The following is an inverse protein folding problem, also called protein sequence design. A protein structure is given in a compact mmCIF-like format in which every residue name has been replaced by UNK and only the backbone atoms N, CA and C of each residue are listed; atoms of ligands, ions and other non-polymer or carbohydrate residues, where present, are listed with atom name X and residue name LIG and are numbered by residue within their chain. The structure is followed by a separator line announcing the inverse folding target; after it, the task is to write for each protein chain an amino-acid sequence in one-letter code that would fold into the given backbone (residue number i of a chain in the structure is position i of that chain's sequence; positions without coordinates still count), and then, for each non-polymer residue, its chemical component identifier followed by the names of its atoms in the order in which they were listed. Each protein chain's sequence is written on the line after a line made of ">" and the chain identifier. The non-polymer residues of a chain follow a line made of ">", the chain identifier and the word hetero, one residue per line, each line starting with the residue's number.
data_IF_352469179442
#
_entry.id   IF_352469179442
#
_cell.length_a   1.000
_cell.length_b   1.000
_cell.length_c   1.000
_cell.angle_alpha   90.00
_cell.angle_beta   90.00
_cell.angle_gamma   90.00
#
_symmetry.space_group_name_H-M   'P 1'
#
loop_
_entity.id
_entity.type
_entity.pdbx_description
1 polymer ?
#
# COMPACT_ATOMS: atom_id res chain seq x y z
N UNK A 1 4.25 -9.59 -48.62
CA UNK A 1 4.93 -9.09 -47.50
C UNK A 1 3.10 -9.67 -46.24
N UNK A 2 3.43 -10.73 -45.79
CA UNK A 2 2.64 -10.71 -45.07
C UNK A 2 2.62 -9.64 -43.55
N UNK A 3 1.68 -8.95 -43.27
CA UNK A 3 1.06 -8.03 -42.15
C UNK A 3 0.99 -9.28 -41.15
N UNK A 4 1.79 -9.53 -40.57
CA UNK A 4 1.96 -10.05 -38.91
C UNK A 4 0.65 -9.11 -37.85
N UNK A 5 -0.42 -9.58 -37.93
CA UNK A 5 -1.17 -8.75 -37.14
C UNK A 5 -0.10 -9.02 -35.49
N UNK A 6 0.48 -7.88 -35.43
CA UNK A 6 0.96 -7.62 -33.47
C UNK A 6 -0.17 -8.13 -32.83
N UNK A 7 0.09 -8.76 -31.72
CA UNK A 7 -0.97 -9.26 -30.79
C UNK A 7 -1.02 -7.75 -30.29
N UNK A 8 -2.64 -7.09 -30.03
CA UNK A 8 -2.24 -5.95 -28.92
C UNK A 8 -1.61 -6.09 -27.68
N UNK A 9 -0.71 -5.17 -27.67
CA UNK A 9 0.15 -5.25 -26.23
C UNK A 9 -1.26 -5.08 -25.11
N UNK A 10 -0.48 -5.74 -23.89
CA UNK A 10 -1.53 -6.09 -22.47
C UNK A 10 -2.12 -4.77 -22.06
N UNK A 11 -3.03 -4.71 -21.67
CA UNK A 11 -3.67 -3.63 -20.60
C UNK A 11 -3.25 -3.84 -19.37
N UNK A 12 -2.35 -2.41 -18.70
CA UNK A 12 -1.89 -2.76 -17.45
C UNK A 12 -2.89 -1.96 -16.33
N UNK A 13 -2.97 -2.42 -15.03
CA UNK A 13 -3.91 -2.19 -14.35
C UNK A 13 -2.51 -1.52 -13.09
N UNK A 14 -2.79 -0.05 -12.14
CA UNK A 14 -2.51 0.23 -10.90
C UNK A 14 -3.36 0.21 -10.46
N UNK A 15 -2.69 -0.20 -8.82
CA UNK A 15 -3.71 -0.21 -7.76
C UNK A 15 -3.15 0.34 -6.51
N UNK A 16 -3.67 1.50 -5.86
CA UNK A 16 -3.05 2.40 -5.34
C UNK A 16 -4.34 2.68 -4.41
N UNK A 17 -3.74 3.10 -2.96
CA UNK A 17 -4.37 3.39 -1.48
C UNK A 17 -4.50 5.24 -2.26
N UNK A 18 -5.61 5.78 -1.94
CA UNK A 18 -5.73 7.02 -2.24
C UNK A 18 -5.57 8.21 -0.33
N UNK A 19 -5.91 7.39 0.45
CA UNK A 19 -6.15 7.64 1.60
C UNK A 19 -4.69 7.36 2.36
N UNK A 20 -5.19 7.10 4.02
CA UNK A 20 -3.98 6.58 4.79
C UNK A 20 -3.48 5.06 4.67
N UNK A 21 -3.71 4.46 4.08
CA UNK A 21 -3.93 2.91 3.89
C UNK A 21 -4.79 2.03 4.47
N UNK A 22 -4.99 0.78 4.62
CA UNK A 22 -6.46 0.34 5.16
C UNK A 22 -7.24 0.44 4.13
N UNK A 23 -7.72 0.69 3.03
CA UNK A 23 -8.87 1.39 2.11
C UNK A 23 -9.36 0.15 1.82
N UNK A 24 -8.88 -1.32 1.99
CA UNK A 24 -9.54 -2.44 2.07
C UNK A 24 -9.41 -3.46 0.53
N UNK A 25 -7.74 -3.17 -0.11
CA UNK A 25 -7.29 -3.47 -1.13
C UNK A 25 -7.41 -4.67 -1.45
N UNK A 26 -7.58 -5.50 -0.45
CA UNK A 26 -7.33 -7.36 -0.46
C UNK A 26 -8.39 -7.80 -1.37
N UNK A 27 -9.50 -7.36 -1.09
CA UNK A 27 -10.38 -8.01 -1.36
C UNK A 27 -10.54 -7.63 -2.77
N UNK A 28 -10.30 -6.81 -3.58
CA UNK A 28 -10.46 -5.72 -4.56
C UNK A 28 -9.43 -6.22 -5.68
N UNK A 29 -7.83 -6.30 -4.94
CA UNK A 29 -6.47 -6.76 -5.46
C UNK A 29 -6.86 -8.45 -6.15
N UNK A 30 -7.68 -9.44 -5.09
CA UNK A 30 -7.82 -10.66 -5.74
C UNK A 30 -9.24 -10.85 -6.63
N UNK A 31 -10.07 -9.81 -6.85
CA UNK A 31 -10.93 -9.76 -7.80
C UNK A 31 -9.92 -9.38 -9.42
N UNK A 32 -9.52 -8.54 -9.14
CA UNK A 32 -8.61 -7.73 -10.27
C UNK A 32 -7.75 -8.92 -11.05
N UNK A 33 -7.60 -9.87 -9.86
CA UNK A 33 -6.46 -11.01 -10.26
C UNK A 33 -6.90 -11.90 -11.32
N UNK A 34 -8.33 -12.07 -11.92
CA UNK A 34 -9.09 -13.22 -12.91
C UNK A 34 -8.71 -12.50 -14.00
N UNK A 35 -8.54 -11.34 -14.47
CA UNK A 35 -8.09 -10.47 -15.55
C UNK A 35 -6.59 -10.32 -15.87
N UNK A 36 -5.74 -10.98 -14.78
CA UNK A 36 -4.06 -10.55 -14.76
C UNK A 36 -3.63 -11.97 -14.61
N UNK A 37 -2.77 -12.03 -16.09
CA UNK A 37 -1.45 -12.94 -15.85
C UNK A 37 -0.22 -12.71 -15.13
N UNK A 38 -0.12 -12.01 -14.71
CA UNK A 38 1.33 -11.47 -13.96
C UNK A 38 0.94 -10.19 -13.03
N UNK A 39 1.36 -10.42 -11.60
CA UNK A 39 1.10 -9.62 -10.72
C UNK A 39 2.51 -8.99 -10.13
N UNK A 40 2.44 -7.72 -9.64
CA UNK A 40 3.97 -6.70 -9.46
C UNK A 40 3.50 -5.84 -8.08
N UNK A 41 4.35 -6.29 -7.39
CA UNK A 41 4.78 -5.29 -6.27
C UNK A 41 5.90 -4.26 -6.46
N UNK A 42 5.98 -3.02 -6.14
CA UNK A 42 6.34 -2.14 -6.49
C UNK A 42 7.19 -1.47 -5.52
N UNK A 43 6.72 -1.32 -4.09
CA UNK A 43 7.13 -0.57 -3.23
C UNK A 43 6.76 -1.59 -2.10
N UNK A 44 7.62 -0.71 -0.69
CA UNK A 44 7.27 -0.82 0.75
C UNK A 44 8.18 -1.97 0.84
N UNK A 45 8.00 -2.71 1.91
CA UNK A 45 8.66 -4.21 2.32
C UNK A 45 7.50 -5.10 3.17
N UNK A 46 7.77 -5.82 3.98
CA UNK A 46 7.04 -6.67 4.75
C UNK A 46 6.38 -6.14 5.84
N UNK A 47 5.90 -4.74 5.65
CA UNK A 47 5.32 -3.68 6.28
C UNK A 47 3.85 -3.77 6.02
N UNK A 48 3.74 -3.88 4.78
CA UNK A 48 2.00 -3.67 3.70
C UNK A 48 1.60 -5.32 4.69
N UNK A 49 0.39 -5.33 4.90
CA UNK A 49 -0.79 -6.27 5.02
C UNK A 49 -1.75 -6.13 3.90
N UNK A 50 -1.97 -7.13 3.34
CA UNK A 50 -2.81 -7.64 2.18
C UNK A 50 -3.68 -8.42 2.57
N UNK A 51 -4.57 -8.63 3.69
CA UNK A 51 -5.63 -10.18 3.82
C UNK A 51 -6.46 -10.25 2.66
N UNK A 52 -6.21 -11.47 2.47
CA UNK A 52 -7.13 -12.16 1.40
C UNK A 52 -8.05 -12.95 2.08
N UNK A 53 -9.31 -13.48 1.57
CA UNK A 53 -9.95 -14.57 1.83
C UNK A 53 -10.09 -15.32 0.63
N UNK A 54 -10.51 -16.78 0.64
CA UNK A 54 -10.02 -17.66 -0.15
C UNK A 54 -10.76 -18.75 -0.19
N UNK A 55 -11.94 -18.61 -0.21
CA UNK A 55 -12.63 -20.41 0.56
C UNK A 55 -12.90 -19.99 2.06
N UNK A 56 -13.13 -18.77 2.36
CA UNK A 56 -13.53 -19.04 3.90
C UNK A 56 -12.41 -18.79 4.64
N UNK A 57 -10.97 -18.90 4.20
CA UNK A 57 -9.61 -19.31 4.64
C UNK A 57 -8.70 -17.57 4.20
N UNK A 58 -8.73 -16.82 5.45
CA UNK A 58 -8.08 -15.55 5.52
C UNK A 58 -6.62 -15.89 5.71
N UNK A 59 -5.81 -15.44 4.79
CA UNK A 59 -3.98 -15.72 4.06
C UNK A 59 -3.79 -13.99 4.68
N UNK A 60 -3.16 -13.38 4.66
CA UNK A 60 -2.15 -12.10 4.91
C UNK A 60 -0.88 -12.23 4.80
N UNK A 61 -0.48 -11.31 3.32
CA UNK A 61 0.29 -11.31 2.63
C UNK A 61 0.95 -9.94 2.80
N UNK A 62 2.56 -10.16 3.05
CA UNK A 62 3.46 -8.95 3.77
C UNK A 62 3.91 -8.71 2.53
N UNK A 63 5.05 -9.48 1.64
CA UNK A 63 6.10 -9.20 0.52
C UNK A 63 5.25 -9.78 -0.53
N UNK A 64 4.88 -10.96 -0.78
CA UNK A 64 4.27 -12.28 -1.68
C UNK A 64 3.73 -10.96 -2.39
N UNK A 65 3.56 -10.82 -3.68
CA UNK A 65 1.56 -9.91 -4.41
C UNK A 65 1.29 -10.83 -4.23
N UNK A 66 -0.60 -10.54 -4.24
CA UNK A 66 -1.95 -11.14 -3.72
C UNK A 66 -2.11 -11.96 -4.71
N UNK A 67 -1.44 -11.87 -5.90
CA UNK A 67 -1.66 -12.94 -7.19
C UNK A 67 -1.39 -14.63 -6.97
N UNK A 68 -0.21 -14.46 -6.20
CA UNK A 68 0.33 -15.90 -5.74
C UNK A 68 -0.96 -16.80 -5.58
N UNK A 69 -2.03 -16.20 -4.66
CA UNK A 69 -2.96 -17.44 -4.37
C UNK A 69 -4.15 -17.75 -5.98
N UNK A 70 -3.88 -17.36 -7.13
CA UNK A 70 -4.49 -17.80 -8.13
C UNK A 70 -3.16 -18.77 -8.62
N UNK A 71 -3.92 -20.08 -9.33
CA UNK A 71 -2.80 -20.61 -9.72
C UNK A 71 -2.53 -20.15 -11.02
N UNK A 72 -1.54 -20.56 -11.27
CA UNK A 72 -0.65 -19.81 -13.15
C UNK A 72 -0.65 -18.40 -12.69
N UNK A 73 -1.06 -17.68 -12.48
CA UNK A 73 -0.70 -16.27 -12.56
C UNK A 73 0.99 -16.38 -11.78
N UNK A 74 2.16 -15.35 -12.47
CA UNK A 74 2.84 -15.17 -12.03
C UNK A 74 3.12 -13.80 -11.17
N UNK A 75 4.01 -14.10 -10.24
CA UNK A 75 4.18 -12.94 -8.92
C UNK A 75 5.73 -12.50 -9.68
N UNK A 76 5.18 -10.68 -9.24
CA UNK A 76 7.07 -10.12 -9.37
C UNK A 76 7.31 -9.05 -7.86
N UNK A 77 8.16 -9.09 -7.44
CA UNK A 77 8.89 -8.26 -6.36
C UNK A 77 9.79 -7.80 -6.99
N UNK A 78 9.21 -6.21 -7.68
CA UNK A 78 10.16 -4.90 -8.51
C UNK A 78 11.17 -4.60 -7.60
N UNK A 79 12.25 -3.53 -8.40
CA UNK A 79 13.72 -3.23 -7.79
C UNK A 79 12.87 -1.47 -6.87
N UNK A 80 11.97 -1.40 -6.21
CA UNK A 80 11.57 -0.78 -5.22
C UNK A 80 11.37 -1.22 -4.23
N UNK A 81 11.26 -2.32 -4.26
CA UNK A 81 10.68 -3.38 -2.89
C UNK A 81 12.21 -3.43 -2.09
N UNK A 82 11.91 -2.96 -0.81
CA UNK A 82 12.98 -3.30 -0.11
C UNK A 82 12.80 -4.65 0.84
N UNK A 83 13.81 -5.49 0.80
CA UNK A 83 13.16 -7.15 0.89
C UNK A 83 13.95 -7.89 1.97
N UNK A 84 13.05 -7.99 3.01
CA UNK A 84 13.52 -8.98 4.05
C UNK A 84 13.48 -10.63 3.41
N UNK A 85 14.66 -11.24 3.13
CA UNK A 85 14.64 -12.41 3.26
C UNK A 85 14.18 -13.66 4.19
N UNK A 86 14.30 -13.27 5.37
CA UNK A 86 13.85 -13.81 6.82
C UNK A 86 12.46 -14.07 6.24
N UNK A 87 11.65 -12.51 6.33
CA UNK A 87 10.43 -12.28 6.08
C UNK A 87 9.85 -12.98 4.84
N UNK A 88 10.09 -13.08 3.70
CA UNK A 88 10.07 -13.78 2.55
C UNK A 88 9.99 -14.94 2.50
N UNK A 89 10.59 -16.04 3.65
CA UNK A 89 10.52 -17.26 3.53
C UNK A 89 9.78 -17.56 4.13
N UNK A 90 9.58 -17.50 5.53
CA UNK A 90 8.59 -16.89 6.62
C UNK A 90 7.13 -17.40 5.85
N UNK A 91 6.95 -16.31 4.92
CA UNK A 91 5.39 -16.59 3.79
C UNK A 91 5.34 -17.16 2.98
N UNK A 92 6.50 -17.62 2.13
CA UNK A 92 6.80 -18.94 1.32
C UNK A 92 6.68 -20.06 2.22
N UNK A 93 6.72 -20.41 3.12
CA UNK A 93 6.67 -21.84 4.08
C UNK A 93 5.27 -22.00 4.24
N UNK A 94 4.87 -20.70 4.98
CA UNK A 94 3.46 -20.26 5.23
C UNK A 94 2.41 -20.97 4.30
N UNK A 95 2.82 -20.53 2.92
CA UNK A 95 1.95 -20.91 1.79
C UNK A 95 1.90 -21.79 0.99
N UNK A 96 3.11 -22.30 0.90
CA UNK A 96 3.02 -23.81 0.57
C UNK A 96 2.88 -24.80 1.61
N UNK A 97 3.11 -24.38 2.97
CA UNK A 97 2.36 -25.29 3.95
C UNK A 97 0.74 -25.33 3.61
N UNK A 98 0.27 -24.33 3.08
CA UNK A 98 -1.37 -24.14 2.77
C UNK A 98 -1.68 -24.97 1.16
N UNK A 99 -0.69 -25.18 0.54
CA UNK A 99 -0.80 -26.06 -0.46
C UNK A 99 -0.79 -24.97 -1.89
N UNK A 100 0.01 -23.66 -1.77
CA UNK A 100 0.27 -22.90 -2.59
C UNK A 100 1.50 -22.98 -2.91
N UNK A 101 1.52 -23.23 -4.75
CA UNK A 101 2.63 -23.03 -5.32
C UNK A 101 2.99 -21.44 -5.66
N UNK A 102 4.40 -21.81 -4.76
CA UNK A 102 4.91 -20.03 -4.75
C UNK A 102 6.22 -20.39 -5.47
N UNK A 103 6.68 -21.18 -5.30
CA UNK A 103 8.73 -20.48 -5.92
C UNK A 103 8.63 -20.81 -7.57
N UNK A 104 7.92 -22.05 -8.18
CA UNK A 104 8.00 -21.51 -9.33
C UNK A 104 7.27 -20.56 -10.40
N UNK A 105 6.47 -19.81 -9.28
CA UNK A 105 5.74 -18.47 -10.00
C UNK A 105 6.19 -17.50 -9.59
N UNK A 106 7.02 -16.97 -8.26
CA UNK A 106 7.91 -15.71 -7.86
C UNK A 106 9.31 -15.84 -8.36
N UNK A 107 9.27 -14.11 -8.93
CA UNK A 107 10.33 -13.37 -9.93
C UNK A 107 10.36 -12.38 -8.58
N UNK A 108 11.75 -12.05 -8.09
CA UNK A 108 12.36 -10.97 -7.23
C UNK A 108 13.46 -10.40 -8.28
N UNK A 109 13.11 -9.02 -8.28
CA UNK A 109 14.52 -8.15 -9.02
C UNK A 109 15.42 -8.01 -7.94
N UNK A 110 16.58 -8.61 -9.12
CA UNK A 110 18.04 -8.63 -8.86
C UNK A 110 18.53 -6.66 -7.56
N UNK A 111 18.01 -6.45 -8.31
CA UNK A 111 18.16 -4.93 -7.54
C UNK A 111 17.41 -4.54 -6.64
N UNK A 112 16.67 -5.83 -5.80
CA UNK A 112 15.85 -4.99 -4.46
C UNK A 112 17.25 -4.93 -3.61
N UNK A 113 17.10 -3.79 -2.52
CA UNK A 113 17.71 -3.31 -1.68
C UNK A 113 17.18 -4.58 -0.70
N UNK A 114 18.30 -5.29 0.10
CA UNK A 114 18.03 -6.25 1.40
C UNK A 114 17.59 -5.24 2.55
N UNK A 115 16.67 -6.11 3.56
CA UNK A 115 16.54 -5.42 4.90
C UNK A 115 17.81 -6.45 5.78
N UNK A 116 18.16 -5.79 6.79
CA UNK A 116 18.99 -6.51 7.43
C UNK A 116 19.15 -6.18 8.72
N UNK A 117 19.79 -7.02 9.79
CA UNK A 117 19.40 -6.72 11.16
C UNK A 117 20.21 -5.64 11.33
N UNK A 118 21.05 -4.68 11.07
CA UNK A 118 20.68 -3.64 11.89
C UNK A 118 20.11 -2.47 11.07
N UNK A 119 19.33 -2.60 10.26
CA UNK A 119 18.36 -1.59 9.59
C UNK A 119 17.13 -2.04 10.72
N UNK A 120 16.79 -2.91 11.24
CA UNK A 120 15.55 -3.26 12.02
C UNK A 120 16.53 -2.57 13.64
N UNK A 121 17.33 -3.07 14.15
CA UNK A 121 17.99 -2.44 15.43
C UNK A 121 18.18 -0.79 14.81
N UNK A 122 18.39 -0.02 13.91
CA UNK A 122 17.86 1.44 13.66
C UNK A 122 16.98 1.64 13.79
N UNK A 123 15.96 1.22 13.17
CA UNK A 123 14.51 2.03 13.32
C UNK A 123 13.65 1.73 14.59
N UNK A 124 14.13 0.57 15.51
CA UNK A 124 14.06 0.62 16.79
C UNK A 124 14.55 1.54 17.37
N UNK A 125 15.80 1.46 17.74
CA UNK A 125 16.72 2.41 17.87
C UNK A 125 16.44 3.74 18.10
N UNK A 126 15.69 4.27 16.85
CA UNK A 126 15.47 5.84 16.54
C UNK A 126 13.75 6.02 17.25
N UNK A 127 13.30 5.10 17.25
CA UNK A 127 11.36 5.22 17.91
C UNK A 127 12.22 5.48 19.42
N UNK A 128 13.09 4.99 19.91
CA UNK A 128 13.04 4.61 21.53
C UNK A 128 13.69 5.84 21.80
N UNK A 129 15.41 6.28 21.12
CA UNK A 129 15.41 7.83 21.52
C UNK A 129 14.40 9.02 21.17
N UNK A 130 13.18 9.03 20.25
CA UNK A 130 12.45 10.35 19.87
C UNK A 130 11.65 9.92 21.33
N UNK A 131 10.48 8.86 21.98
CA UNK A 131 10.28 8.66 23.10
C UNK A 131 11.15 8.80 24.33
N UNK A 132 12.40 8.79 24.63
CA UNK A 132 12.75 9.24 25.71
C UNK A 132 13.44 10.72 25.53
N UNK A 133 13.32 11.25 24.53
CA UNK A 133 14.05 12.60 24.09
C UNK A 133 12.69 13.52 24.42
N UNK A 134 11.45 13.39 24.84
CA UNK A 134 10.36 14.02 24.69
C UNK A 134 9.93 14.39 23.02
N UNK A 135 10.32 13.87 22.21
CA UNK A 135 10.11 14.44 20.69
C UNK A 135 8.73 12.85 20.25
N UNK A 136 7.89 13.56 19.21
CA UNK A 136 7.02 12.53 19.42
C UNK A 136 7.36 11.48 18.13
N UNK A 137 7.05 10.50 18.38
CA UNK A 137 7.42 9.64 17.81
C UNK A 137 6.40 9.45 15.68
N UNK A 138 7.57 9.12 14.36
CA UNK A 138 7.10 8.48 13.72
C UNK A 138 6.14 7.44 13.70
N UNK A 139 6.00 6.41 14.97
CA UNK A 139 4.71 5.51 14.62
C UNK A 139 5.74 4.45 14.05
N UNK A 140 6.60 4.24 13.48
CA UNK A 140 7.37 3.27 12.24
C UNK A 140 7.14 1.65 13.21
N UNK A 141 7.02 1.31 11.83
CA UNK A 141 6.82 -0.74 12.15
C UNK A 141 8.12 -1.71 12.77
N UNK A 142 9.00 -0.57 13.21
CA UNK A 142 10.14 -1.20 13.62
C UNK A 142 11.15 -2.34 12.99
N UNK A 143 10.69 -2.49 11.60
CA UNK A 143 11.00 -3.33 10.76
C UNK A 143 11.89 -2.78 9.81
N UNK A 144 12.16 -2.08 9.81
CA UNK A 144 14.11 -1.47 8.96
C UNK A 144 13.49 -0.58 7.89
N UNK A 145 12.33 -0.56 7.79
CA UNK A 145 12.25 -0.11 6.36
C UNK A 145 12.47 1.11 6.19
N UNK A 146 12.72 1.98 6.85
CA UNK A 146 13.22 3.27 6.53
C UNK A 146 14.43 2.80 6.50
N UNK A 147 15.22 2.93 7.38
CA UNK A 147 16.65 2.96 7.42
C UNK A 147 17.36 1.95 5.93
N UNK A 148 16.51 1.17 5.52
CA UNK A 148 16.98 0.77 4.09
C UNK A 148 16.28 1.18 2.57
N UNK A 149 15.40 1.75 3.30
CA UNK A 149 15.83 2.87 1.96
C UNK A 149 16.27 4.29 1.94
N UNK A 150 16.81 4.25 3.18
CA UNK A 150 18.03 5.55 3.22
C UNK A 150 19.20 5.10 2.96
N UNK A 151 19.30 3.48 2.95
CA UNK A 151 20.85 2.90 2.43
C UNK A 151 20.51 2.83 0.83
N UNK A 152 19.65 2.80 0.18
CA UNK A 152 19.39 2.36 -1.31
C UNK A 152 19.66 3.93 -1.42
N UNK A 153 18.94 5.24 -1.18
CA UNK A 153 19.23 6.38 -1.78
C UNK A 153 20.75 7.23 -1.69
N UNK A 154 21.68 6.34 -0.07
CA UNK A 154 22.79 6.80 0.19
C UNK A 154 23.42 5.74 -0.85
N UNK A 155 22.66 5.34 -1.71
CA UNK A 155 23.98 4.43 -3.15
C UNK A 155 24.66 3.11 -2.20
N UNK A 156 24.38 2.76 -0.67
CA UNK A 156 25.32 1.81 0.06
C UNK A 156 24.25 0.78 0.33
N UNK A 157 23.31 0.38 0.06
CA UNK A 157 22.51 -0.40 0.07
C UNK A 157 23.32 -1.72 -0.64
N UNK A 158 22.95 -2.89 0.04
CA UNK A 158 23.02 -4.41 -0.32
C UNK A 158 21.97 -4.74 -1.15
N UNK A 159 22.28 -5.16 -2.20
CA UNK A 159 21.26 -5.52 -2.93
C UNK A 159 20.73 -7.06 -3.13
N UNK A 160 19.81 -8.06 -3.29
CA UNK A 160 19.79 -9.15 -3.99
C UNK A 160 21.03 -9.80 -4.77
N UNK A 161 21.20 -9.36 -5.84
CA UNK A 161 22.16 -9.63 -6.92
C UNK A 161 23.70 -9.73 -6.22
N UNK A 162 23.96 -8.55 -5.15
CA UNK A 162 25.38 -8.95 -4.15
C UNK A 162 25.04 -10.73 -3.68
N UNK A 163 24.14 -10.92 -3.57
CA UNK A 163 24.15 -12.46 -2.72
C UNK A 163 25.26 -13.06 -3.40
N UNK A 164 25.02 -12.78 -5.29
CA UNK A 164 25.55 -14.01 -5.87
C UNK A 164 27.18 -14.18 -5.74
N UNK A 165 27.87 -13.05 -4.88
CA UNK A 165 29.02 -12.84 -4.63
C UNK A 165 29.65 -12.83 -3.20
N UNK A 166 29.94 -14.17 -2.26
CA UNK A 166 30.29 -13.89 -1.05
C UNK A 166 31.29 -12.94 -0.17
N UNK A 167 32.09 -12.99 -1.11
CA UNK A 167 33.36 -11.43 -0.74
C UNK A 167 33.17 -10.32 -0.71
N UNK A 168 32.48 -9.98 -2.01
CA UNK A 168 32.18 -8.78 -2.53
C UNK A 168 30.96 -8.52 -1.00
N UNK A 169 30.07 -9.28 -1.23
CA UNK A 169 28.83 -9.11 -0.44
C UNK A 169 29.90 -8.70 1.57
N UNK A 170 30.69 -9.34 1.54
CA UNK A 170 31.18 -9.29 3.14
C UNK A 170 32.07 -7.90 2.90
N UNK A 171 32.79 -7.75 2.20
CA UNK A 171 33.42 -6.62 2.37
C UNK A 171 32.22 -5.45 2.37
N UNK A 172 31.40 -5.29 1.21
CA UNK A 172 30.35 -4.24 1.86
C UNK A 172 29.65 -4.74 2.72
N UNK A 173 29.57 -5.38 3.39
CA UNK A 173 28.77 -5.64 5.00
C UNK A 173 29.46 -5.08 5.73
N UNK A 174 30.68 -5.40 6.27
CA UNK A 174 31.68 -4.71 7.26
C UNK A 174 31.73 -3.44 6.68
N UNK A 175 31.66 -2.87 5.44
CA UNK A 175 31.96 -1.29 5.60
C UNK A 175 30.79 -0.54 6.21
N UNK A 176 29.31 -1.08 6.08
CA UNK A 176 28.08 -0.52 6.19
C UNK A 176 27.70 -0.96 7.62
N UNK A 177 28.13 -2.16 8.40
CA UNK A 177 28.99 -2.34 9.72
C UNK A 177 29.28 -1.48 10.74
N UNK A 178 30.63 -1.04 10.20
CA UNK A 178 31.33 -0.06 10.70
C UNK A 178 30.53 1.41 10.70
N UNK A 179 30.19 2.00 10.19
CA UNK A 179 28.95 3.04 10.13
C UNK A 179 27.85 2.75 10.73
N UNK A 180 27.15 1.64 10.70
CA UNK A 180 26.14 1.54 11.27
C UNK A 180 26.35 1.12 12.76
N UNK A 181 26.92 0.82 13.14
CA UNK A 181 27.16 0.38 14.47
C UNK A 181 28.00 1.74 15.76
N UNK A 182 28.30 2.48 14.58
CA UNK A 182 28.88 3.77 15.00
C UNK A 182 28.02 4.63 15.86
N UNK A 183 26.93 4.70 14.65
CA UNK A 183 25.37 5.17 14.49
C UNK A 183 24.63 4.69 16.24
N UNK A 184 24.77 3.05 16.16
CA UNK A 184 23.86 2.82 17.38
C UNK A 184 24.47 3.04 18.68
N UNK A 185 25.67 2.74 18.92
CA UNK A 185 26.51 2.83 19.89
C UNK A 185 26.75 4.27 20.35
N UNK A 186 27.11 5.22 19.39
CA UNK A 186 27.60 6.19 19.92
C UNK A 186 26.29 7.76 19.81
N UNK A 187 25.25 7.25 19.24
CA UNK A 187 24.43 7.92 18.64
C UNK A 187 23.15 7.63 19.05
N UNK A 188 23.14 5.93 19.35
CA UNK A 188 21.72 6.04 19.78
C UNK A 188 21.34 5.00 21.02
N UNK A 189 22.76 4.85 22.20
CA UNK A 189 22.70 4.23 22.73
C UNK A 189 22.59 2.72 22.91
N UNK A 190 22.42 1.88 21.72
CA UNK A 190 21.97 0.73 21.29
C UNK A 190 23.26 -0.05 21.00
N UNK A 191 22.84 -1.49 21.14
CA UNK A 191 23.70 -2.68 21.07
C UNK A 191 24.42 -2.29 19.29
N UNK A 192 25.81 -2.90 19.54
CA UNK A 192 26.30 -2.95 17.82
C UNK A 192 25.61 -4.28 17.45
N UNK A 193 25.49 -4.86 15.96
CA UNK A 193 25.55 -5.80 15.28
C UNK A 193 26.40 -6.30 14.81
N UNK A 194 26.57 -7.81 14.97
CA UNK A 194 27.56 -8.36 14.82
C UNK A 194 27.90 -8.96 13.27
N UNK A 195 28.98 -9.23 12.44
CA UNK A 195 29.18 -9.50 11.53
C UNK A 195 29.12 -10.30 11.29
N UNK A 196 29.08 -11.74 11.95
CA UNK A 196 28.99 -13.46 11.62
C UNK A 196 27.76 -13.77 11.35
N UNK A 197 26.59 -12.82 11.97
CA UNK A 197 25.53 -13.87 12.39
C UNK A 197 24.48 -13.49 10.71
N UNK A 198 25.43 -11.85 10.63
CA UNK A 198 24.36 -11.42 9.84
C UNK A 198 24.81 -11.86 7.96
N UNK A 199 26.05 -12.01 8.26
CA UNK A 199 26.42 -13.19 7.10
C UNK A 199 26.42 -14.02 6.57
N UNK A 200 26.16 -15.45 7.71
CA UNK A 200 25.38 -16.44 7.93
C UNK A 200 24.22 -16.51 7.25
N UNK A 201 23.53 -15.81 7.74
CA UNK A 201 22.15 -15.71 7.72
C UNK A 201 21.82 -15.31 6.21
N UNK A 202 22.74 -14.17 5.23
CA UNK A 202 22.26 -13.89 4.38
C UNK A 202 22.92 -14.91 3.08
N UNK A 203 23.92 -15.17 3.58
CA UNK A 203 24.46 -16.58 2.70
C UNK A 203 23.28 -17.96 2.68
N UNK A 204 23.02 -17.98 3.24
CA UNK A 204 21.86 -19.07 4.02
C UNK A 204 20.78 -18.83 2.72
N UNK A 205 20.05 -17.32 3.19
CA UNK A 205 19.37 -17.25 2.00
C UNK A 205 19.58 -16.81 0.65
N UNK A 206 20.69 -16.47 0.39
CA UNK A 206 21.18 -17.14 -0.90
C UNK A 206 20.81 -17.46 -1.56
N UNK A 207 21.29 -19.18 -0.76
CA UNK A 207 20.81 -20.39 -1.68
C UNK A 207 19.52 -20.53 -2.15
N UNK A 208 18.79 -20.19 -1.10
CA UNK A 208 17.44 -20.26 -1.18
C UNK A 208 16.85 -19.40 -2.18
N UNK A 209 17.36 -18.25 -2.38
CA UNK A 209 16.92 -17.02 -3.53
C UNK A 209 17.14 -16.90 -4.86
N UNK A 210 18.29 -17.29 -5.15
CA UNK A 210 18.93 -18.01 -6.45
C UNK A 210 18.00 -18.41 -7.60
N UNK A 211 16.82 -18.93 -7.16
CA UNK A 211 15.90 -19.67 -8.29
C UNK A 211 14.69 -18.66 -8.81
N UNK A 212 14.80 -17.67 -7.79
CA UNK A 212 13.81 -17.05 -8.10
C UNK A 212 14.19 -15.01 -8.73
N UNK A 213 15.46 -15.18 -8.52
CA UNK A 213 15.92 -13.97 -8.97
C UNK A 213 16.16 -13.55 -10.22
N UNK A 214 15.74 -12.81 -10.57
CA UNK A 214 15.35 -12.36 -12.24
C UNK A 214 15.36 -10.98 -12.39
N UNK A 215 15.96 -10.65 -13.71
CA UNK A 215 15.72 -9.48 -14.61
C UNK A 215 14.02 -8.97 -14.75
N UNK A 216 13.64 -8.87 -13.52
CA UNK A 216 12.11 -8.09 -13.61
C UNK A 216 11.65 -7.37 -14.52
N UNK A 217 12.61 -6.73 -14.58
CA UNK A 217 12.26 -5.63 -15.92
C UNK A 217 12.07 -5.96 -17.54
N UNK A 218 13.37 -6.67 -17.60
CA UNK A 218 12.83 -7.50 -18.80
C UNK A 218 11.85 -8.55 -19.07
N UNK A 219 11.34 -8.79 -17.80
CA UNK A 219 10.10 -10.13 -18.15
C UNK A 219 8.94 -9.70 -17.95
N UNK A 220 8.94 -8.53 -17.30
CA UNK A 220 7.55 -7.82 -17.63
C UNK A 220 7.44 -7.26 -19.06
N UNK A 221 8.10 -6.14 -19.62
CA UNK A 221 8.22 -5.97 -21.09
C UNK A 221 8.08 -6.92 -21.88
N UNK A 222 8.65 -7.82 -21.64
CA UNK A 222 8.08 -9.19 -22.62
C UNK A 222 6.99 -9.84 -22.77
N UNK A 223 6.64 -10.29 -21.12
CA UNK A 223 5.36 -10.29 -20.58
C UNK A 223 4.17 -9.76 -21.54
N UNK A 224 4.38 -8.03 -21.68
CA UNK A 224 3.63 -7.31 -22.06
C UNK A 224 3.72 -6.96 -22.79
N UNK A 225 4.39 -6.96 -24.15
CA UNK A 225 4.82 -7.30 -25.77
C UNK A 225 3.77 -8.51 -26.54
N UNK A 226 4.05 -9.63 -25.18
CA UNK A 226 3.21 -10.62 -25.25
C UNK A 226 1.84 -10.56 -25.65
N UNK A 227 1.14 -9.47 -24.95
CA UNK A 227 -0.27 -9.62 -24.67
C UNK A 227 -0.26 -9.75 -23.55
N UNK A 228 0.40 -10.26 -21.91
CA UNK A 228 -0.09 -10.19 -21.16
C UNK A 228 -0.41 -9.20 -20.21
N UNK A 229 -1.78 -9.08 -19.61
CA UNK A 229 -2.27 -8.13 -18.59
C UNK A 229 -1.52 -8.35 -17.40
N UNK A 230 -0.72 -7.12 -16.73
CA UNK A 230 -0.30 -6.66 -15.78
C UNK A 230 -0.90 -6.12 -14.53
N UNK A 231 -0.77 -6.43 -13.68
CA UNK A 231 -1.77 -5.34 -12.18
C UNK A 231 -0.14 -5.26 -11.43
N UNK A 232 -0.11 -3.97 -11.43
CA UNK A 232 1.15 -3.31 -10.14
C UNK A 232 0.19 -3.01 -9.10
N UNK A 233 0.38 -4.17 -7.81
CA UNK A 233 -0.12 -3.62 -6.21
C UNK A 233 0.70 -2.39 -5.36
N UNK A 234 0.42 -1.39 -5.39
CA UNK A 234 1.13 -0.81 -4.25
C UNK A 234 0.58 -1.11 -2.49
N UNK A 235 1.55 -0.90 -1.88
CA UNK A 235 1.40 -0.79 -0.79
C UNK A 235 1.22 0.47 0.10
N UNK A 236 0.37 0.56 1.35
CA UNK A 236 -0.13 2.21 2.14
C UNK A 236 -0.70 2.64 1.23
N UNK A 237 -1.07 3.80 1.42
CA UNK A 237 -1.51 4.74 0.80
C UNK A 237 -1.06 6.47 0.47
N UNK A 238 -2.16 7.15 -0.75
CA UNK A 238 -1.09 8.55 -0.91
C UNK A 238 -0.94 9.42 -0.19
N UNK A 239 -1.32 9.49 1.04
CA UNK A 239 -0.93 10.14 2.26
C UNK A 239 0.29 9.79 3.23
N UNK A 240 0.52 8.36 2.87
CA UNK A 240 1.74 8.19 3.44
C UNK A 240 2.75 8.25 2.30
N UNK A 241 2.96 8.65 1.57
CA UNK A 241 3.92 8.69 0.33
C UNK A 241 4.74 9.74 1.11
N UNK A 242 5.99 9.17 1.05
CA UNK A 242 7.25 10.10 1.38
C UNK A 242 7.41 11.73 0.86
N UNK A 243 7.09 11.75 -0.69
CA UNK A 243 6.92 13.28 -1.07
C UNK A 243 5.63 13.76 -1.18
N UNK A 244 4.39 13.31 -1.15
CA UNK A 244 3.18 13.79 -1.27
C UNK A 244 2.33 13.73 -0.03
N UNK A 245 2.85 12.88 0.68
CA UNK A 245 1.72 12.56 2.12
C UNK A 245 2.41 13.68 3.24
N UNK A 246 1.83 12.95 4.38
CA UNK A 246 1.64 14.43 5.61
C UNK A 246 2.95 13.43 6.16
N UNK A 247 4.10 14.10 6.26
CA UNK A 247 4.90 14.62 6.29
C UNK A 247 5.62 15.41 7.40
N UNK A 248 6.24 14.66 8.46
CA UNK A 248 7.18 13.14 8.64
C UNK A 248 6.49 12.05 9.08
N UNK A 249 5.47 12.41 8.90
CA UNK A 249 4.55 10.70 9.69
C UNK A 249 3.84 10.00 8.10
N UNK A 250 4.82 9.39 7.85
CA UNK A 250 4.71 8.65 6.09
C UNK A 250 5.95 7.62 6.62
N UNK A 251 5.60 6.65 5.25
CA UNK A 251 5.97 5.63 4.86
C UNK A 251 7.17 6.23 3.87
N UNK A 252 8.67 5.27 4.00
CA UNK A 252 10.22 6.07 3.50
C UNK A 252 10.02 5.65 1.86
N UNK A 253 8.77 5.04 1.11
CA UNK A 253 8.74 4.79 -0.05
C UNK A 253 7.56 5.97 -0.50
N UNK A 254 7.74 5.99 -1.85
CA UNK A 254 6.68 6.67 -2.90
C UNK A 254 5.62 5.27 -2.94
N UNK A 255 4.40 6.01 -2.71
CA UNK A 255 3.42 5.16 -2.71
C UNK A 255 2.51 5.93 -3.73
N UNK A 256 2.61 6.66 -4.61
CA UNK A 256 2.07 6.83 -5.59
C UNK A 256 1.84 6.32 -7.27
N UNK A 257 1.34 6.40 -8.01
CA UNK A 257 0.71 5.45 -9.03
C UNK A 257 2.01 5.49 -9.70
N UNK A 258 2.67 6.94 -10.12
CA UNK A 258 4.10 7.18 -11.50
C UNK A 258 4.92 6.15 -10.44
N UNK A 259 5.53 5.41 -9.06
CA UNK A 259 6.40 5.01 -8.39
C UNK A 259 6.38 3.40 -8.97
N UNK A 260 5.18 2.95 -9.71
CA UNK A 260 4.93 1.54 -10.16
C UNK A 260 5.42 1.83 -11.47
N UNK A 261 6.33 2.51 -12.49
CA UNK A 261 7.21 2.81 -13.31
C UNK A 261 8.46 2.38 -13.15
N UNK A 262 8.86 3.16 -11.84
CA UNK A 262 10.32 3.13 -11.42
C UNK A 262 10.67 1.96 -10.79
N UNK A 263 9.60 1.34 -9.68
CA UNK A 263 9.65 0.53 -8.82
C UNK A 263 9.73 -1.08 -9.58
N UNK A 264 9.43 -0.94 -10.74
CA UNK A 264 9.20 -2.34 -11.16
C UNK A 264 10.15 -2.61 -12.32
N UNK A 265 10.78 -1.13 -12.97
CA UNK A 265 11.60 -0.97 -14.22
C UNK A 265 10.88 -1.49 -15.36
N UNK A 266 9.59 -0.59 -15.50
CA UNK A 266 8.98 -0.71 -16.52
C UNK A 266 8.67 0.91 -16.89
N UNK A 267 8.83 1.54 -18.31
CA UNK A 267 8.19 2.85 -18.92
C UNK A 267 6.90 3.16 -18.46
N UNK A 268 6.74 4.33 -18.11
CA UNK A 268 5.28 5.02 -17.54
C UNK A 268 4.02 4.93 -18.85
N UNK A 269 4.75 4.64 -19.82
CA UNK A 269 3.48 4.76 -21.23
C UNK A 269 2.61 3.28 -21.08
N UNK A 270 3.51 1.71 -19.76
CA UNK A 270 2.81 0.91 -19.53
C UNK A 270 1.68 0.85 -18.59
N UNK A 271 1.40 2.22 -17.76
CA UNK A 271 0.78 2.45 -16.77
C UNK A 271 -0.98 2.91 -17.53
N UNK A 272 -1.29 1.84 -17.95
CA UNK A 272 -2.94 2.31 -18.74
C UNK A 272 -4.07 2.68 -18.30
N UNK A 273 -4.22 2.04 -16.72
CA UNK A 273 -5.42 2.34 -15.87
C UNK A 273 -4.81 2.66 -14.40
N UNK A 274 -5.30 3.53 -13.86
CA UNK A 274 -4.86 3.78 -12.41
C UNK A 274 -6.20 3.54 -11.74
N UNK A 275 -6.21 2.90 -11.04
CA UNK A 275 -7.32 2.43 -9.84
C UNK A 275 -6.89 2.94 -8.56
N UNK A 276 -7.92 3.96 -7.97
CA UNK A 276 -7.64 4.30 -6.81
C UNK A 276 -8.58 4.03 -5.85
N UNK A 277 -8.36 3.33 -4.62
CA UNK A 277 -8.93 2.19 -4.27
C UNK A 277 -9.43 3.72 -2.75
N UNK A 278 -10.21 3.72 -2.35
CA UNK A 278 -10.73 4.89 -1.92
C UNK A 278 -12.17 4.30 -0.73
N UNK A 279 -11.79 4.65 0.89
CA UNK A 279 -12.59 3.87 1.45
C UNK A 279 -13.82 5.02 1.83
N UNK A 280 -14.94 4.60 1.98
CA UNK A 280 -16.50 5.49 1.97
C UNK A 280 -15.94 6.71 3.13
N UNK A 281 -15.26 6.57 4.22
CA UNK A 281 -15.22 7.37 5.26
C UNK A 281 -13.33 7.01 5.03
N UNK A 282 -12.88 7.78 6.23
CA UNK A 282 -11.45 8.13 6.54
C UNK A 282 -10.61 7.58 7.54
N UNK A 283 -9.59 6.60 7.67
CA UNK A 283 -9.37 6.21 8.30
C UNK A 283 -7.55 6.32 8.35
N UNK A 284 -7.04 6.50 10.34
CA UNK A 284 -5.64 6.83 10.35
C UNK A 284 -4.77 5.85 11.24
N UNK A 285 -4.07 5.11 10.52
CA UNK A 285 -3.06 4.52 12.00
C UNK A 285 -1.88 5.21 12.38
N UNK A 286 -1.85 5.46 14.25
CA UNK A 286 -0.77 5.91 14.20
C UNK A 286 -0.46 7.75 14.30
N UNK A 287 0.78 8.66 14.43
CA UNK A 287 -0.02 10.02 14.45
C UNK A 287 0.42 10.72 13.76
N UNK A 288 -0.10 12.20 13.60
CA UNK A 288 0.50 12.62 12.75
C UNK A 288 -1.68 13.69 12.45
N UNK A 289 -1.89 14.59 11.35
CA UNK A 289 -2.93 15.76 11.56
C UNK A 289 -4.04 14.94 11.20
N UNK A 290 -5.38 14.99 11.13
CA UNK A 290 -6.48 14.08 10.56
C UNK A 290 -7.46 15.30 10.64
N UNK A 291 -7.37 16.07 9.43
CA UNK A 291 -8.40 17.04 10.11
C UNK A 291 -9.67 16.73 9.75
N UNK A 292 -10.30 15.32 9.69
CA UNK A 292 -11.52 14.92 9.28
C UNK A 292 -12.26 13.82 10.57
N UNK A 293 -11.45 13.99 11.48
CA UNK A 293 -11.08 13.45 12.68
C UNK A 293 -12.67 13.15 13.51
N UNK A 294 -13.17 12.25 14.47
CA UNK A 294 -14.20 11.97 14.88
C UNK A 294 -13.49 11.32 16.26
N UNK A 295 -14.41 11.65 16.68
CA UNK A 295 -14.43 10.86 18.13
C UNK A 295 -14.55 9.58 18.38
N UNK A 296 -13.97 8.41 17.65
CA UNK A 296 -13.99 6.62 17.45
C UNK A 296 -13.85 6.16 18.61
N UNK A 297 -14.31 6.34 19.96
CA UNK A 297 -14.18 6.28 21.28
C UNK A 297 -15.23 5.93 21.93
N UNK A 298 -16.08 6.90 21.91
CA UNK A 298 -17.10 6.98 22.81
C UNK A 298 -18.29 6.53 22.18
N UNK A 299 -19.21 5.31 22.79
CA UNK A 299 -19.97 4.80 22.54
C UNK A 299 -20.80 6.13 21.55
N UNK A 300 -22.06 5.85 20.62
CA UNK A 300 -23.43 6.70 20.14
C UNK A 300 -22.56 7.51 19.11
N UNK A 301 -21.46 8.11 19.33
CA UNK A 301 -20.85 8.50 18.00
C UNK A 301 -20.93 8.06 16.52
N UNK A 302 -20.87 8.68 15.68
CA UNK A 302 -20.36 8.73 14.43
C UNK A 302 -18.80 7.38 14.29
N UNK A 303 -18.04 8.20 14.83
CA UNK A 303 -16.77 7.83 14.74
C UNK A 303 -16.69 6.51 15.10
N UNK A 304 -16.99 5.95 16.56
CA UNK A 304 -17.05 4.97 17.16
C UNK A 304 -18.17 3.33 16.50
N UNK A 305 -19.28 4.40 15.54
CA UNK A 305 -19.91 3.18 14.60
C UNK A 305 -19.05 2.67 13.08
N UNK A 306 -17.79 3.66 13.04
CA UNK A 306 -17.24 2.79 11.91
C UNK A 306 -16.35 2.70 12.56
N UNK A 307 -15.58 2.72 13.63
CA UNK A 307 -14.94 2.19 14.32
C UNK A 307 -15.00 0.51 14.22
N UNK A 308 -16.25 0.27 15.08
CA UNK A 308 -16.47 -0.94 15.64
C UNK A 308 -17.52 -1.83 14.28
N UNK A 309 -18.31 -1.36 13.63
CA UNK A 309 -19.08 -1.82 12.59
C UNK A 309 -17.68 -1.95 11.16
N UNK A 310 -16.79 -0.78 10.89
CA UNK A 310 -15.91 -1.30 10.22
C UNK A 310 -14.73 -2.23 10.59
N UNK A 311 -14.41 -3.01 12.22
CA UNK A 311 -13.84 -3.49 12.48
C UNK A 311 -12.39 -2.79 12.65
N UNK A 312 -12.07 -1.60 12.66
CA UNK A 312 -11.07 -0.59 12.56
C UNK A 312 -9.45 -0.68 13.09
N UNK A 313 -9.36 -2.02 13.28
CA UNK A 313 -7.86 -2.45 13.88
C UNK A 313 -6.74 -2.80 12.65
N UNK A 314 -5.77 -2.71 13.06
CA UNK A 314 -4.88 -3.36 11.78
C UNK A 314 -4.67 -4.82 12.01
N UNK A 315 -4.20 -5.14 11.03
CA UNK A 315 -4.12 -6.53 11.19
C UNK A 315 -2.65 -7.29 11.30
N UNK A 316 -1.97 -6.33 11.06
CA UNK A 316 -0.71 -6.79 11.19
C UNK A 316 0.30 -5.90 12.85
N UNK A 317 -0.19 -5.49 13.02
CA UNK A 317 0.09 -4.12 14.46
C UNK A 317 -1.19 -4.52 15.58
N UNK A 318 -1.91 -4.69 15.59
CA UNK A 318 -3.58 -5.05 16.21
C UNK A 318 -3.55 -3.38 16.23
N UNK A 319 -3.36 -2.49 16.39
CA UNK A 319 -3.46 -1.07 16.20
C UNK A 319 -5.03 -1.16 16.09
N UNK A 320 -5.46 0.09 17.16
CA UNK A 320 -6.91 0.66 16.24
C UNK A 320 -6.69 1.45 15.32
N UNK A 321 -7.37 2.22 14.54
CA UNK A 321 -7.60 3.09 13.14
C UNK A 321 -8.24 3.85 14.26
N UNK A 322 -8.11 5.69 13.62
CA UNK A 322 -8.90 6.85 14.19
C UNK A 322 -9.48 6.72 13.30
N UNK A 323 -10.75 7.17 12.71
CA UNK A 323 -12.29 6.86 12.08
C UNK A 323 -12.38 8.67 12.10
N UNK A 324 -12.63 9.19 10.66
CA UNK A 324 -13.17 10.49 10.30
C UNK A 324 -14.36 10.49 8.72
N UNK A 325 -14.59 11.27 8.79
CA UNK A 325 -15.52 11.85 7.71
C UNK A 325 -14.93 11.86 6.62
N UNK A 326 -15.85 11.32 5.70
CA UNK A 326 -14.79 11.41 4.12
C UNK A 326 -14.77 12.55 3.74
N UNK A 327 -12.98 12.54 3.47
CA UNK A 327 -12.51 14.36 2.89
C UNK A 327 -11.98 13.97 1.35
N UNK A 328 -13.05 14.38 0.63
CA UNK A 328 -13.06 14.97 -1.01
C UNK A 328 -12.30 15.41 -1.16
N UNK A 329 -11.73 16.82 -0.86
CA UNK A 329 -10.12 17.80 -0.35
C UNK A 329 -9.31 17.11 -0.58
N UNK A 330 -8.97 16.51 -0.04
CA UNK A 330 -8.07 14.91 0.67
C UNK A 330 -7.87 14.33 -1.01
N UNK A 331 -9.02 14.25 -1.03
CA UNK A 331 -9.23 12.99 -2.52
C UNK A 331 -8.82 13.52 -3.59
N UNK A 332 -9.03 14.80 -4.02
CA UNK A 332 -8.54 15.65 -5.25
C UNK A 332 -6.95 15.55 -4.88
N UNK A 333 -6.19 15.70 -4.16
CA UNK A 333 -4.55 16.01 -4.05
C UNK A 333 -4.62 14.28 -4.59
N UNK A 334 -5.08 13.43 -4.27
CA UNK A 334 -4.33 11.78 -4.18
C UNK A 334 -4.86 11.60 -6.17
N UNK A 335 -5.78 12.50 -6.58
CA UNK A 335 -6.25 12.07 -8.10
C UNK A 335 -5.44 12.81 -8.36
N UNK A 336 -4.84 14.16 -8.05
CA UNK A 336 -3.69 14.14 -8.83
C UNK A 336 -2.43 14.07 -8.86
N UNK A 337 -2.21 13.50 -7.96
CA UNK A 337 -0.71 12.90 -8.12
C UNK A 337 -0.30 11.83 -8.51
N UNK A 338 -1.77 11.14 -8.48
CA UNK A 338 -1.88 9.52 -9.12
C UNK A 338 -2.54 9.80 -10.69
N UNK A 339 -2.86 10.69 -11.17
CA UNK A 339 -3.67 10.47 -12.50
C UNK A 339 -4.73 9.20 -12.37
N UNK A 340 -5.45 9.64 -11.65
CA UNK A 340 -6.53 8.22 -11.26
C UNK A 340 -7.58 8.14 -12.42
N UNK A 341 -7.72 7.06 -12.98
CA UNK A 341 -8.53 6.67 -14.12
C UNK A 341 -10.24 6.62 -13.31
N UNK A 342 -10.49 6.06 -12.17
CA UNK A 342 -11.66 5.82 -11.96
C UNK A 342 -10.67 5.47 -9.89
N UNK A 343 -12.44 5.12 -9.54
CA UNK A 343 -12.09 5.07 -8.25
C UNK A 343 -13.19 3.62 -7.32
N UNK A 344 -12.58 3.25 -7.00
CA UNK A 344 -12.97 1.58 -6.16
C UNK A 344 -13.21 2.53 -4.48
N UNK A 345 -14.53 2.43 -4.29
CA UNK A 345 -15.23 2.86 -3.27
C UNK A 345 -15.22 1.41 -2.67
N UNK A 346 -14.79 1.55 -1.20
CA UNK A 346 -14.92 0.59 -0.11
C UNK A 346 -15.73 0.79 0.95
N UNK A 347 -15.89 -0.69 1.93
CA UNK A 347 -16.87 -0.44 3.02
C UNK A 347 -18.36 0.60 2.97
N UNK A 348 -18.69 0.91 1.54
CA UNK A 348 -19.55 1.47 1.80
C UNK A 348 -20.77 1.47 3.08
N UNK A 349 -21.11 -0.09 3.24
CA UNK A 349 -22.20 -1.17 4.03
C UNK A 349 -21.30 -0.34 5.64
N UNK A 350 -20.32 -0.23 5.95
CA UNK A 350 -20.48 0.39 7.55
C UNK A 350 -20.94 1.81 7.69
N UNK A 351 -21.52 2.68 6.82
CA UNK A 351 -22.50 3.49 6.83
C UNK A 351 -23.62 3.59 6.83
N UNK A 352 -24.18 2.30 7.03
CA UNK A 352 -25.52 2.05 6.52
C UNK A 352 -25.99 2.50 8.27
N UNK A 353 -27.23 3.23 8.84
CA UNK A 353 -27.77 3.26 9.98
C UNK A 353 -27.20 4.53 10.21
N UNK A 354 -26.01 5.36 9.62
CA UNK A 354 -25.99 7.00 9.79
C UNK A 354 -26.99 7.70 9.61
N UNK A 355 -27.68 8.36 9.93
CA UNK A 355 -28.72 9.58 10.17
C UNK A 355 -28.31 10.67 8.42
N UNK A 356 -26.96 11.00 9.01
CA UNK A 356 -26.31 12.44 8.48
C UNK A 356 -24.88 12.05 7.99
N UNK A 357 -24.37 12.18 7.16
CA UNK A 357 -23.15 12.29 6.94
C UNK A 357 -22.58 13.54 6.42
N UNK A 358 -21.45 13.73 6.72
CA UNK A 358 -20.43 15.33 6.51
C UNK A 358 -19.72 14.84 5.47
N UNK A 359 -19.39 15.60 4.59
CA UNK A 359 -18.39 15.41 3.49
C UNK A 359 -17.53 16.92 3.44
N UNK A 360 -16.56 16.42 3.64
CA UNK A 360 -15.37 17.82 3.63
C UNK A 360 -15.31 17.59 2.39
N UNK A 361 -15.43 19.26 1.55
CA UNK A 361 -15.21 19.29 0.31
C UNK A 361 -14.13 20.83 0.16
N UNK A 362 -13.56 20.98 1.26
CA UNK A 362 -12.61 21.88 1.68
C UNK A 362 -12.17 22.36 2.95
N UNK A 363 -11.09 23.33 3.40
CA UNK A 363 -10.99 23.83 4.50
C UNK A 363 -10.83 25.26 4.78
N UNK A 364 -10.97 25.60 5.70
CA UNK A 364 -10.41 27.20 6.42
C UNK A 364 -8.71 27.06 6.46
N UNK A 365 -7.75 27.82 6.12
CA UNK A 365 -6.62 27.56 6.55
C UNK A 365 -6.11 29.41 6.31
N UNK A 366 -5.50 29.87 7.33
CA UNK A 366 -5.26 30.97 7.88
C UNK A 366 -6.27 32.14 7.42
N UNK A 367 -7.29 31.98 6.82
CA UNK A 367 -8.82 32.82 7.24
C UNK A 367 -8.69 32.74 5.12
N UNK A 368 -8.27 31.85 4.82
CA UNK A 368 -8.05 31.37 3.53
C UNK A 368 -9.17 29.68 3.09
N UNK A 369 -9.86 30.25 2.06
CA UNK A 369 -10.87 28.72 1.88
C UNK A 369 -9.76 28.09 0.65
N UNK A 370 -9.83 26.61 0.78
CA UNK A 370 -9.02 25.84 -0.20
C UNK A 370 -9.79 24.62 -0.50
N UNK A 371 -10.06 24.10 -1.72
CA UNK A 371 -10.79 23.07 -1.87
C UNK A 371 -10.02 22.10 -2.21
N UNK A 372 -8.28 21.69 -1.54
CA UNK A 372 -7.42 20.37 -2.00
C UNK A 372 -6.70 20.64 -0.63
N UNK A 373 -6.26 19.54 -0.34
CA UNK A 373 -5.46 19.53 1.20
C UNK A 373 -4.09 20.26 0.76
N UNK A 374 -3.90 20.69 1.84
CA UNK A 374 -2.48 21.51 1.81
C UNK A 374 -1.24 20.53 2.14
N UNK A 375 0.02 21.04 1.90
CA UNK A 375 1.48 20.30 2.16
C UNK A 375 1.99 20.38 3.34
N UNK A 376 2.58 19.74 3.94
CA UNK A 376 2.81 19.93 4.86
C UNK A 376 2.04 19.44 6.45
N UNK A 377 2.66 18.88 7.69
CA UNK A 377 1.57 18.02 8.78
C UNK A 377 1.26 19.67 9.12
N UNK A 378 2.05 20.57 9.48
CA UNK A 378 1.78 21.80 10.10
C UNK A 378 0.11 21.79 9.57
N UNK A 379 0.60 22.81 8.55
CA UNK A 379 -0.67 23.17 7.67
C UNK A 379 -1.57 22.48 7.43
N UNK A 380 -1.92 20.89 7.46
CA UNK A 380 -2.45 20.14 7.68
C UNK A 380 -3.29 20.14 9.17
N UNK A 381 -2.50 20.55 9.58
CA UNK A 381 -3.16 20.01 11.41
C UNK A 381 -3.57 21.53 12.07
N UNK A 382 -3.85 22.73 10.93
CA UNK A 382 -4.12 23.69 11.20
C UNK A 382 -5.04 24.06 10.42
N UNK A 383 -5.65 23.47 9.25
CA UNK A 383 -7.09 23.15 8.33
C UNK A 383 -8.35 22.73 9.34
N UNK A 384 -9.20 23.59 9.21
CA UNK A 384 -10.65 23.20 9.69
C UNK A 384 -11.30 23.11 8.53
N UNK A 385 -11.89 21.93 8.96
CA UNK A 385 -12.16 21.05 7.40
C UNK A 385 -13.93 22.09 7.51
N UNK A 386 -14.56 22.25 5.88
CA UNK A 386 -15.83 22.49 5.42
C UNK A 386 -16.99 21.54 5.03
N UNK A 387 -17.83 21.02 5.58
CA UNK A 387 -18.37 19.86 5.22
C UNK A 387 -19.50 20.34 4.23
N UNK A 388 -20.33 19.61 3.76
CA UNK A 388 -21.26 19.74 3.44
C UNK A 388 -22.22 18.33 3.69
N UNK A 389 -23.58 18.32 4.26
CA UNK A 389 -24.45 17.93 5.46
C UNK A 389 -25.25 17.03 4.38
N UNK A 390 -24.96 15.59 3.60
CA UNK A 390 -25.99 14.92 3.24
C UNK A 390 -26.71 14.31 4.08
N UNK A 391 -27.87 13.45 3.42
CA UNK A 391 -28.80 12.75 4.43
C UNK A 391 -27.65 11.29 4.24
N UNK A 392 -28.01 10.52 5.53
CA UNK A 392 -27.66 9.07 5.29
C UNK A 392 -28.63 7.76 5.06
N UNK A 393 -28.68 6.88 5.00
CA UNK A 393 -29.29 5.83 5.07
C UNK A 393 -29.29 4.83 5.88
N UNK A 394 -31.07 4.53 6.15
CA UNK A 394 -31.10 3.01 7.21
C UNK A 394 -31.31 2.00 6.91
N UNK A 395 -31.48 1.27 5.35
CA UNK A 395 -31.57 0.33 4.36
C UNK A 395 -30.22 -0.43 4.51
N UNK A 396 -29.77 -1.29 4.57
CA UNK A 396 -28.69 -2.10 4.99
C UNK A 396 -28.19 -2.09 3.14
N UNK A 397 -27.24 -1.94 2.86
CA UNK A 397 -25.97 -1.89 1.29
C UNK A 397 -25.34 -3.14 1.54
N UNK A 398 -24.96 -3.95 2.49
CA UNK A 398 -24.71 -5.58 2.85
C UNK A 398 -24.67 -6.65 1.29
N UNK A 399 -23.95 -6.61 0.71
CA UNK A 399 -24.36 -7.41 -0.08
C UNK A 399 -25.32 -7.27 -1.40
N UNK A 400 -25.05 -6.12 -1.64
CA UNK A 400 -25.98 -5.05 -2.77
C UNK A 400 -24.67 -5.18 -3.87
N UNK A 401 -25.16 -6.16 -5.46
CA UNK A 401 -24.08 -6.10 -6.17
C UNK A 401 -25.31 -5.18 -7.54
N UNK A 402 -25.77 -4.58 -7.49
CA UNK A 402 -26.16 -3.51 -8.45
C UNK A 402 -26.30 -2.30 -8.06
N UNK A 403 -25.86 -1.20 -8.44
CA UNK A 403 -26.12 -0.15 -8.52
C UNK A 403 -27.71 0.34 -8.40
N UNK A 404 -28.65 0.03 -8.78
CA UNK A 404 -29.69 0.66 -9.23
C UNK A 404 -30.63 0.02 -7.90
N UNK A 405 -30.10 -0.78 -6.87
CA UNK A 405 -30.24 -1.16 -5.85
C UNK A 405 -30.23 -1.06 -4.54
N UNK A 406 -28.82 0.03 -4.80
CA UNK A 406 -28.47 0.81 -3.40
C UNK A 406 -29.63 1.77 -3.26
N UNK A 407 -29.62 2.26 -1.87
CA UNK A 407 -30.72 3.52 -1.25
C UNK A 407 -30.46 4.57 -2.08
N UNK A 408 -31.19 5.55 -2.24
CA UNK A 408 -31.36 6.80 -2.86
C UNK A 408 -30.47 7.96 -2.37
N UNK A 409 -30.07 7.90 -1.34
CA UNK A 409 -29.08 8.35 -0.13
C UNK A 409 -27.27 8.30 -0.80
N UNK A 410 -27.43 6.57 -0.43
CA UNK A 410 -26.37 6.50 -0.76
C UNK A 410 -25.93 6.59 -2.35
N UNK A 411 -26.83 6.38 -3.27
CA UNK A 411 -26.11 6.96 -4.67
C UNK A 411 -25.85 8.34 -4.51
N UNK A 412 -26.81 9.17 -3.71
CA UNK A 412 -26.04 10.38 -3.64
C UNK A 412 -25.00 11.24 -3.55
N UNK A 413 -24.77 9.90 -2.20
CA UNK A 413 -23.80 10.17 -1.49
C UNK A 413 -22.24 9.67 -2.49
N UNK A 414 -22.06 8.86 -3.54
CA UNK A 414 -21.42 8.59 -4.50
C UNK A 414 -21.47 9.19 -5.78
N UNK A 415 -22.24 9.73 -5.88
CA UNK A 415 -22.11 10.64 -7.04
C UNK A 415 -21.66 12.32 -6.72
N UNK A 416 -21.54 12.36 -5.01
CA UNK A 416 -21.31 13.76 -4.34
C UNK A 416 -19.85 13.73 -4.59
N UNK A 417 -19.27 12.51 -4.11
CA UNK A 417 -18.01 12.18 -4.42
C UNK A 417 -17.23 12.65 -5.78
N UNK A 418 -18.04 11.84 -6.67
CA UNK A 418 -17.59 11.96 -8.26
C UNK A 418 -17.67 13.44 -8.89
N UNK A 419 -18.72 14.36 -8.33
CA UNK A 419 -18.64 15.17 -8.73
C UNK A 419 -17.57 16.69 -8.36
N UNK A 420 -17.50 16.14 -6.50
CA UNK A 420 -16.27 17.22 -5.64
C UNK A 420 -15.17 16.66 -6.21
N UNK A 421 -14.29 15.48 -6.40
CA UNK A 421 -13.02 14.74 -6.95
C UNK A 421 -13.10 14.83 -8.29
N UNK A 422 -14.12 14.76 -9.43
CA UNK A 422 -13.92 14.81 -10.52
C UNK A 422 -12.78 13.37 -11.41
N UNK A 423 -13.16 12.24 -10.44
CA UNK A 423 -13.16 11.44 -10.74
C UNK A 423 -14.52 10.20 -10.72
N UNK A 424 -14.45 9.39 -11.68
CA UNK A 424 -15.65 8.44 -11.63
C UNK A 424 -15.78 7.72 -10.77
N UNK A 425 -16.47 6.78 -10.21
CA UNK A 425 -16.50 5.46 -9.58
C UNK A 425 -16.49 4.36 -10.84
N UNK A 426 -15.75 3.10 -10.42
CA UNK A 426 -16.08 2.08 -11.26
C UNK A 426 -16.33 1.05 -10.88
N UNK A 427 -15.74 1.05 -9.68
CA UNK A 427 -16.27 -0.14 -8.45
C UNK A 427 -16.47 0.60 -7.23
N UNK A 428 -17.47 -0.68 -6.32
CA UNK A 428 -18.13 -0.32 -5.40
C UNK A 428 -18.20 -1.38 -4.59
N UNK A 429 -17.49 -1.54 -3.30
CA UNK A 429 -17.41 -2.50 -2.74
C UNK A 429 -18.38 -2.43 -1.44
N UNK A 430 -19.18 -3.44 -1.06
CA UNK A 430 -20.39 -3.29 -0.22
C UNK A 430 -20.30 -4.44 1.52
N UNK A 431 -19.40 -5.09 0.98
CA UNK A 431 -18.96 -5.95 2.22
C UNK A 431 -17.67 -6.52 2.26
N UNK A 432 -16.89 -7.69 3.28
CA UNK A 432 -15.83 -7.71 2.85
C UNK A 432 -15.84 -8.98 2.04
N UNK A 433 -16.75 -10.00 1.60
CA UNK A 433 -17.10 -10.77 0.62
C UNK A 433 -17.00 -10.17 -0.94
N UNK A 434 -16.29 -10.93 -1.83
CA UNK A 434 -15.35 -10.61 -2.72
C UNK A 434 -16.59 -10.65 -3.87
N UNK A 435 -17.56 -11.61 -3.62
CA UNK A 435 -18.57 -11.42 -4.70
C UNK A 435 -19.81 -10.22 -4.38
N UNK A 436 -19.41 -9.92 -3.40
CA UNK A 436 -20.50 -8.17 -3.12
C UNK A 436 -19.67 -6.95 -3.75
N UNK A 437 -19.50 -6.97 -4.90
CA UNK A 437 -19.00 -5.71 -5.64
C UNK A 437 -19.73 -5.55 -6.86
N UNK A 438 -20.00 -4.20 -6.71
CA UNK A 438 -20.79 -3.14 -8.05
C UNK A 438 -19.51 -3.01 -8.81
N UNK A 439 -19.64 -3.65 -10.52
CA UNK A 439 -19.03 -3.63 -11.28
C UNK A 439 -19.95 -2.06 -12.53
N UNK A 440 -19.10 -0.88 -12.56
CA UNK A 440 -19.61 -0.09 -13.34
C UNK A 440 -19.01 -0.27 -14.47
N UNK A 441 -17.24 -0.29 -13.97
CA UNK A 441 -16.53 -0.43 -15.66
C UNK A 441 -15.48 -0.96 -15.44
N UNK A 442 -14.79 -2.03 -16.14
CA UNK A 442 -13.83 -3.09 -15.79
C UNK A 442 -12.76 -2.00 -16.35
N UNK A 443 -11.81 -2.40 -15.37
CA UNK A 443 -10.46 -1.40 -15.31
C UNK A 443 -9.40 -1.92 -16.57
N UNK A 444 -9.68 -3.26 -16.83
CA UNK A 444 -9.37 -4.38 -18.35
C UNK A 444 -9.70 -4.21 -19.34
N UNK A 445 -11.03 -3.89 -19.54
CA UNK A 445 -11.56 -3.00 -20.64
C UNK A 445 -10.93 -1.90 -21.58
N UNK A 446 -11.18 -2.11 -22.64
CA UNK A 446 -10.36 -0.98 -23.62
C UNK A 446 -10.91 0.06 -23.45
#
# INVERSE_FOLDING_TARGET
>A
MTKTTAASAGRNVVVVGTQWGDEGKGKLVDWLTESSQGVVRFQGGHNAGHTLVINGVKTALHLIPSGIMRPGVKCYIGNGVVLSAAKLFEEIEGLEKAGVEVRSRLRISEACPLILPFHVALDVARETRRETGGTVKIGTTGRGIGPAYEDKIARRALRVQDLKHPERFAAKLRELLDLHNFVLTGYLNAPPVEFQPVFDEAMRHAELLKPMMADVSRELNDANAAGANLRFEGAQGTLLDVDHGTYPFVTSSNCVAGNAAAGAGVGPGMLHYILGITKAYCTRVGGGPFPTELDWETPGTPGFHMSTVGAEKGVTTGRSRRCGWFDAALLKRSAQVNGLSGLCITKLDVLDGIEKLELCTGYELDGRITDILPMGAEEIAACKPIYETLPGWTQSTVGVTDYNKLPAEAQRYLKRIEEVTGVPIHMISTSPDRDHTILLRDPFAA
#
